data_IF_142932854939
#
_entry.id   IF_142932854939
#
_cell.length_a   1.000
_cell.length_b   1.000
_cell.length_c   1.000
_cell.angle_alpha   90.00
_cell.angle_beta   90.00
_cell.angle_gamma   90.00
#
_symmetry.space_group_name_H-M   'P 1'
#
loop_
_entity.id
_entity.type
_entity.pdbx_description
1 polymer ?
#
# COMPACT_ATOMS: atom_id res chain seq x y z
N UNK A 1 -38.02 43.95 -58.16
CA UNK A 1 -36.74 44.36 -57.30
C UNK A 1 -37.46 43.33 -55.74
N UNK A 2 -36.41 42.39 -56.05
CA UNK A 2 -36.50 41.38 -54.70
C UNK A 2 -34.90 40.97 -54.16
N UNK A 3 -34.49 41.69 -52.93
CA UNK A 3 -33.06 41.79 -51.97
C UNK A 3 -32.97 40.02 -51.41
N UNK A 4 -32.60 39.48 -51.84
CA UNK A 4 -32.07 38.64 -51.42
C UNK A 4 -30.97 38.81 -50.44
N UNK A 5 -31.92 38.43 -49.01
CA UNK A 5 -30.34 38.20 -48.03
C UNK A 5 -29.55 37.28 -48.12
N UNK A 6 -28.20 37.93 -47.74
CA UNK A 6 -27.60 36.63 -47.84
C UNK A 6 -27.14 36.78 -46.13
N UNK A 7 -27.41 35.43 -45.59
CA UNK A 7 -27.34 34.34 -44.22
C UNK A 7 -26.13 34.60 -44.02
N UNK A 8 -25.23 34.95 -42.91
CA UNK A 8 -24.09 34.35 -42.33
C UNK A 8 -23.74 32.99 -42.52
N UNK A 9 -22.34 32.52 -42.76
CA UNK A 9 -21.95 31.68 -42.49
C UNK A 9 -21.30 31.31 -40.97
N UNK A 10 -22.14 30.16 -40.36
CA UNK A 10 -21.99 29.54 -39.57
C UNK A 10 -20.25 29.27 -39.07
N UNK A 11 -19.71 29.99 -38.50
CA UNK A 11 -17.98 29.50 -38.26
C UNK A 11 -18.44 28.26 -37.00
N UNK A 12 -17.80 27.61 -37.86
CA UNK A 12 -17.22 25.77 -36.95
C UNK A 12 -16.57 25.92 -36.10
N UNK A 13 -16.98 26.05 -34.51
CA UNK A 13 -16.07 25.86 -33.75
C UNK A 13 -14.23 25.42 -33.55
N UNK A 14 -13.30 25.94 -33.52
CA UNK A 14 -12.34 25.46 -33.52
C UNK A 14 -12.18 24.17 -32.73
N UNK A 15 -11.58 22.93 -33.24
CA UNK A 15 -10.94 21.88 -32.41
C UNK A 15 -10.02 22.06 -30.87
N UNK A 16 -10.74 22.27 -29.96
CA UNK A 16 -9.75 22.19 -28.96
C UNK A 16 -8.51 21.24 -29.05
N UNK A 17 -7.46 21.92 -29.22
CA UNK A 17 -5.99 21.11 -29.14
C UNK A 17 -6.01 20.06 -28.02
N UNK A 18 -5.58 18.98 -28.49
CA UNK A 18 -5.57 17.53 -28.03
C UNK A 18 -4.46 18.15 -26.79
N UNK A 19 -5.05 17.73 -25.38
CA UNK A 19 -4.24 18.48 -24.12
C UNK A 19 -2.61 17.35 -24.28
N UNK A 20 -1.58 18.43 -24.73
CA UNK A 20 -0.04 17.52 -24.47
C UNK A 20 0.33 16.59 -23.34
N UNK A 21 0.55 15.53 -23.90
CA UNK A 21 1.09 14.72 -22.92
C UNK A 21 2.45 15.22 -21.75
N UNK A 22 1.76 15.24 -20.52
CA UNK A 22 3.07 15.82 -19.34
C UNK A 22 3.63 15.01 -19.19
N UNK A 23 5.09 15.84 -20.28
CA UNK A 23 5.95 14.38 -20.49
C UNK A 23 6.56 14.39 -18.55
N UNK A 24 6.87 13.33 -18.08
CA UNK A 24 7.24 12.46 -17.39
C UNK A 24 8.14 13.24 -16.92
N UNK A 25 8.50 13.60 -15.86
CA UNK A 25 10.50 14.44 -15.42
C UNK A 25 10.73 13.42 -15.53
N UNK A 26 12.06 13.32 -16.87
CA UNK A 26 13.00 12.25 -16.65
C UNK A 26 14.59 12.83 -15.96
N UNK A 27 15.08 11.66 -15.12
CA UNK A 27 16.24 12.48 -14.72
C UNK A 27 17.12 12.53 -15.92
N UNK A 28 17.06 11.45 -17.18
CA UNK A 28 17.54 11.21 -18.31
C UNK A 28 18.85 10.23 -18.40
N UNK A 29 18.93 10.17 -17.23
CA UNK A 29 20.13 9.02 -16.76
C UNK A 29 20.47 7.69 -16.67
N UNK A 30 21.25 7.24 -17.21
CA UNK A 30 21.06 5.53 -17.72
C UNK A 30 22.01 5.15 -16.22
N UNK A 31 21.31 4.59 -15.08
CA UNK A 31 21.26 4.32 -14.18
C UNK A 31 20.00 3.64 -13.72
N UNK A 32 20.04 2.32 -13.43
CA UNK A 32 18.65 1.80 -12.48
C UNK A 32 18.01 2.76 -11.34
N UNK A 33 18.91 3.46 -10.61
CA UNK A 33 18.45 4.12 -9.42
C UNK A 33 17.48 5.42 -10.26
N UNK A 34 18.08 5.72 -10.95
CA UNK A 34 17.11 7.79 -11.68
C UNK A 34 16.10 7.04 -12.58
N UNK A 35 16.10 5.54 -13.13
CA UNK A 35 15.21 5.38 -13.71
C UNK A 35 13.84 4.18 -12.83
N UNK A 36 14.17 3.93 -11.97
CA UNK A 36 13.72 3.88 -11.05
C UNK A 36 13.06 5.13 -10.36
N UNK A 37 13.52 6.10 -10.13
CA UNK A 37 12.90 7.16 -9.27
C UNK A 37 11.85 7.78 -10.70
N UNK A 38 12.43 7.67 -11.81
CA UNK A 38 11.38 8.48 -12.91
C UNK A 38 9.74 8.02 -12.68
N UNK A 39 9.86 6.91 -11.84
CA UNK A 39 8.40 6.02 -11.43
C UNK A 39 8.38 6.48 -10.17
N UNK A 40 8.72 6.26 -9.51
CA UNK A 40 8.65 6.14 -7.85
C UNK A 40 8.66 7.50 -7.12
N UNK A 41 9.80 8.31 -7.46
CA UNK A 41 10.73 9.38 -6.96
C UNK A 41 9.43 10.56 -6.56
N UNK A 42 8.17 10.39 -7.01
CA UNK A 42 7.27 11.60 -6.21
C UNK A 42 6.91 11.09 -5.44
N UNK A 43 6.54 12.15 -4.28
CA UNK A 43 6.14 11.54 -3.00
C UNK A 43 4.67 11.15 -2.25
N UNK A 44 3.82 10.76 -3.33
CA UNK A 44 2.51 9.92 -3.19
C UNK A 44 3.03 8.63 -4.24
N UNK A 45 3.32 8.45 -5.03
CA UNK A 45 3.47 6.40 -5.48
C UNK A 45 3.94 5.70 -4.58
N UNK A 46 4.81 5.85 -3.68
CA UNK A 46 5.12 4.59 -2.99
C UNK A 46 4.40 4.73 -2.08
N UNK A 47 3.33 5.62 -1.34
CA UNK A 47 2.05 5.82 -0.37
C UNK A 47 0.91 4.75 -0.85
N UNK A 48 1.08 5.47 -2.32
CA UNK A 48 -0.26 4.96 -3.08
C UNK A 48 -0.04 2.84 -2.96
N UNK A 49 1.24 2.74 -3.37
CA UNK A 49 1.76 1.06 -3.51
C UNK A 49 1.45 1.04 -2.10
N UNK A 50 2.28 1.23 -0.78
CA UNK A 50 1.70 1.23 0.33
C UNK A 50 0.37 0.64 0.50
N UNK A 51 -0.70 1.36 -0.05
CA UNK A 51 -1.73 1.37 0.28
C UNK A 51 -2.62 -0.08 -0.20
N UNK A 52 -1.82 0.03 -1.81
CA UNK A 52 -2.14 -1.27 -2.30
C UNK A 52 -1.67 -2.47 -1.94
N UNK A 53 -0.53 -2.66 -1.03
CA UNK A 53 -0.27 -3.91 -0.78
C UNK A 53 -1.40 -5.08 -0.01
N UNK A 54 -2.17 -3.93 0.39
CA UNK A 54 -3.31 -4.66 1.08
C UNK A 54 -4.37 -5.05 0.03
N UNK A 55 -4.28 -4.88 -0.92
CA UNK A 55 -4.99 -5.76 -2.01
C UNK A 55 -5.83 -4.64 -2.87
N UNK A 56 -6.69 -4.86 -4.20
CA UNK A 56 -7.66 -4.04 -4.96
C UNK A 56 -8.60 -2.88 -3.52
N UNK A 57 -8.17 -1.63 -4.61
CA UNK A 57 -8.64 -0.89 -3.47
C UNK A 57 -9.41 -0.05 -4.65
N UNK A 58 -11.17 0.70 -4.37
CA UNK A 58 -11.76 1.68 -5.03
C UNK A 58 -10.90 3.13 -4.42
N UNK A 59 -10.91 4.13 -5.71
CA UNK A 59 -10.11 5.43 -5.45
C UNK A 59 -10.72 5.67 -4.15
N UNK A 60 -12.17 6.24 -3.86
CA UNK A 60 -12.60 6.99 -2.28
C UNK A 60 -11.81 6.23 -1.32
N UNK A 61 -11.19 4.65 -1.77
CA UNK A 61 -10.75 3.87 -0.09
C UNK A 61 -9.62 4.66 0.23
N UNK A 62 -8.79 4.46 -1.31
CA UNK A 62 -7.25 5.31 -1.65
C UNK A 62 -7.08 6.47 -0.75
N UNK A 63 -8.49 7.29 -1.56
CA UNK A 63 -7.80 8.92 -1.00
C UNK A 63 -7.95 8.89 0.59
N UNK A 64 -9.18 8.70 1.49
CA UNK A 64 -9.53 8.26 2.61
C UNK A 64 -8.43 8.06 3.22
N UNK A 65 -7.61 6.66 2.82
CA UNK A 65 -6.30 6.53 3.44
C UNK A 65 -4.78 7.66 3.37
N UNK A 66 -5.48 8.27 2.18
CA UNK A 66 -3.98 9.21 2.24
C UNK A 66 -4.22 10.59 2.53
N UNK A 67 -4.26 10.89 3.66
CA UNK A 67 -4.89 12.20 4.24
C UNK A 67 -3.34 13.55 3.41
N UNK A 68 -3.80 14.40 2.74
CA UNK A 68 -3.14 15.05 1.98
C UNK A 68 -3.01 15.03 0.99
N UNK A 69 -3.54 14.39 0.12
CA UNK A 69 -3.22 14.04 -1.28
C UNK A 69 -4.68 14.53 -1.56
N UNK A 70 -4.43 15.38 -2.82
CA UNK A 70 -5.40 15.95 -3.40
C UNK A 70 -6.15 15.27 -4.27
N UNK A 71 -7.43 14.91 -4.86
CA UNK A 71 -8.34 14.65 -5.95
C UNK A 71 -7.14 14.23 -7.03
N UNK A 72 -7.03 15.32 -7.84
CA UNK A 72 -6.31 15.68 -9.22
C UNK A 72 -5.01 15.08 -8.88
N UNK A 73 -4.43 15.06 -7.73
CA UNK A 73 -2.66 14.38 -7.89
C UNK A 73 -2.88 12.67 -7.49
N UNK A 74 -4.25 12.49 -6.76
CA UNK A 74 -4.00 11.06 -6.39
C UNK A 74 -4.54 10.47 -8.12
N UNK A 75 -5.46 11.28 -9.21
CA UNK A 75 -5.90 10.95 -10.21
C UNK A 75 -4.78 10.86 -10.96
N UNK A 76 -4.41 12.19 -11.32
CA UNK A 76 -2.56 11.88 -12.00
C UNK A 76 -1.31 10.56 -11.13
N UNK A 77 -1.30 10.19 -10.19
CA UNK A 77 -0.53 9.42 -9.99
C UNK A 77 -0.87 8.18 -10.02
N UNK A 78 -2.42 7.72 -10.14
CA UNK A 78 -2.80 6.27 -10.39
C UNK A 78 -2.42 6.15 -11.44
N UNK A 79 -3.20 7.17 -12.82
CA UNK A 79 -2.68 7.02 -14.26
C UNK A 79 -1.15 7.06 -14.74
N UNK A 80 -0.26 7.71 -13.62
CA UNK A 80 0.52 7.38 -14.35
C UNK A 80 1.26 5.82 -13.36
N UNK A 81 1.12 5.56 -13.01
CA UNK A 81 1.35 3.97 -12.19
C UNK A 81 0.82 2.96 -13.11
N UNK A 82 -0.18 2.96 -13.29
CA UNK A 82 -1.25 2.26 -14.60
C UNK A 82 0.00 2.16 -15.93
N UNK A 83 0.37 3.77 -16.51
CA UNK A 83 0.93 3.63 -17.83
C UNK A 83 2.18 3.32 -17.12
N UNK A 84 3.14 3.28 -16.78
CA UNK A 84 4.51 2.29 -16.08
C UNK A 84 4.55 0.97 -15.71
N UNK A 85 2.93 0.61 -15.66
CA UNK A 85 2.48 -0.78 -15.30
C UNK A 85 3.39 -1.02 -13.85
N UNK A 86 3.15 -0.21 -12.55
CA UNK A 86 3.05 -0.82 -11.31
C UNK A 86 1.54 -0.60 -11.23
N UNK A 87 0.17 -0.47 -11.36
CA UNK A 87 -0.42 -0.53 -11.24
C UNK A 87 -1.71 -1.04 -11.96
N UNK A 88 -2.68 -1.41 -12.05
CA UNK A 88 -3.82 -1.88 -13.02
C UNK A 88 -5.07 -1.17 -12.51
N UNK A 89 -5.98 -0.48 -13.56
CA UNK A 89 -7.36 -0.73 -12.69
C UNK A 89 -8.32 -1.93 -13.29
N UNK A 90 -9.08 -2.04 -12.51
CA UNK A 90 -9.96 -3.41 -12.78
C UNK A 90 -11.49 -3.29 -12.75
N UNK A 91 -12.43 -4.12 -12.86
CA UNK A 91 -13.80 -3.78 -12.02
C UNK A 91 -13.80 -5.48 -11.49
N UNK A 92 -14.23 -5.42 -10.31
CA UNK A 92 -14.63 -6.69 -9.36
C UNK A 92 -16.01 -6.99 -10.20
N UNK A 93 -15.92 -8.52 -10.08
CA UNK A 93 -17.19 -9.31 -10.21
C UNK A 93 -18.63 -8.71 -9.59
N UNK A 94 -19.36 -9.25 -9.84
CA UNK A 94 -20.86 -8.70 -8.97
C UNK A 94 -20.66 -9.52 -7.95
N UNK A 95 -21.16 -9.32 -6.35
CA UNK A 95 -22.20 -8.24 -5.96
C UNK A 95 -21.60 -6.58 -6.44
N UNK A 96 -20.09 -6.50 -5.97
CA UNK A 96 -19.55 -5.07 -5.76
C UNK A 96 -19.44 -4.58 -7.21
N UNK A 97 -19.36 -4.65 -8.40
CA UNK A 97 -19.51 -4.21 -9.56
C UNK A 97 -18.64 -2.97 -9.21
N UNK A 98 -17.84 -3.36 -8.41
CA UNK A 98 -16.53 -1.62 -8.45
C UNK A 98 -15.48 -1.66 -9.36
N UNK A 99 -15.19 -0.26 -9.68
CA UNK A 99 -13.83 -0.22 -10.33
C UNK A 99 -12.87 -0.03 -9.39
N UNK A 100 -11.35 -0.29 -8.87
CA UNK A 100 -10.49 -0.89 -8.18
C UNK A 100 -9.28 -0.73 -9.06
N UNK A 101 -8.39 0.17 -8.56
CA UNK A 101 -6.92 -0.34 -8.60
C UNK A 101 -6.49 -1.77 -7.66
N UNK A 102 -5.32 -2.33 -8.43
CA UNK A 102 -4.29 -3.47 -8.05
C UNK A 102 -2.92 -3.45 -8.53
N UNK A 103 -2.06 -3.15 -7.48
CA UNK A 103 -0.81 -3.77 -8.06
C UNK A 103 -0.30 -4.73 -8.48
N UNK A 104 0.26 -4.47 -10.37
CA UNK A 104 0.84 -5.37 -11.01
C UNK A 104 1.99 -5.96 -10.25
N UNK A 105 2.86 -7.47 -10.62
CA UNK A 105 3.94 -8.22 -10.05
C UNK A 105 5.23 -6.93 -10.00
N UNK A 106 5.28 -6.05 -10.71
CA UNK A 106 6.27 -5.32 -10.83
C UNK A 106 5.69 -4.37 -9.41
N UNK A 107 5.11 -3.86 -9.59
CA UNK A 107 4.39 -3.12 -8.12
C UNK A 107 4.39 -3.88 -6.73
N UNK A 108 4.26 -4.59 -6.78
CA UNK A 108 4.52 -5.99 -5.44
C UNK A 108 5.97 -5.94 -5.48
N UNK A 109 6.87 -5.64 -6.71
CA UNK A 109 8.03 -6.10 -6.20
C UNK A 109 8.75 -4.94 -5.78
N UNK A 110 7.99 -3.78 -5.25
CA UNK A 110 8.89 -2.43 -4.31
C UNK A 110 8.21 -2.62 -2.96
N UNK A 111 7.60 -3.77 -2.58
CA UNK A 111 7.82 -4.22 -1.34
C UNK A 111 8.80 -4.22 -0.38
N UNK A 112 10.16 -4.87 -1.05
CA UNK A 112 11.28 -4.79 -0.23
C UNK A 112 11.75 -3.34 -0.40
N UNK A 113 11.66 -2.44 -0.92
CA UNK A 113 12.05 -0.76 -1.01
C UNK A 113 10.93 -0.24 -0.28
N UNK A 114 10.06 -0.77 0.19
CA UNK A 114 8.63 0.16 1.30
C UNK A 114 9.66 -0.40 2.32
N UNK A 115 9.75 -1.36 2.88
CA UNK A 115 10.56 -2.32 3.87
C UNK A 115 11.30 -1.40 4.37
N UNK A 116 12.82 -1.27 3.73
CA UNK A 116 13.73 -0.60 3.57
C UNK A 116 13.64 1.19 3.79
N UNK A 117 12.63 1.56 3.42
CA UNK A 117 12.24 3.06 3.26
C UNK A 117 11.49 3.49 5.03
N UNK A 118 10.70 2.31 5.16
CA UNK A 118 10.13 2.22 6.56
C UNK A 118 10.91 2.06 7.70
N UNK A 119 11.95 1.08 7.73
CA UNK A 119 13.20 0.85 8.43
C UNK A 119 14.12 2.42 8.39
N UNK A 120 14.48 2.98 7.54
CA UNK A 120 15.69 4.02 7.37
C UNK A 120 14.57 5.37 7.85
N UNK A 121 13.47 5.29 7.88
CA UNK A 121 11.98 6.23 8.12
C UNK A 121 11.95 6.17 9.96
N UNK A 122 12.21 4.82 10.78
CA UNK A 122 11.19 4.76 11.78
C UNK A 122 12.09 5.69 13.11
N UNK A 123 13.18 5.77 12.82
CA UNK A 123 14.03 6.52 13.96
C UNK A 123 13.25 8.24 13.85
N UNK A 124 12.69 8.58 12.50
CA UNK A 124 12.15 9.87 12.91
C UNK A 124 11.11 10.01 13.73
N UNK A 125 10.01 9.22 13.69
CA UNK A 125 9.39 8.86 14.82
C UNK A 125 9.35 8.87 16.54
N UNK A 126 9.67 10.11 16.60
CA UNK A 126 9.64 10.19 18.01
C UNK A 126 8.31 10.25 18.81
N UNK A 127 8.24 11.75 18.56
CA UNK A 127 6.47 11.99 19.62
C UNK A 127 5.22 12.13 18.39
N UNK A 128 4.17 11.09 18.42
CA UNK A 128 3.14 11.47 17.87
C UNK A 128 2.54 13.31 17.53
N UNK A 129 2.45 13.87 16.41
CA UNK A 129 2.04 15.19 16.59
C UNK A 129 0.75 15.19 16.32
N UNK A 130 -0.22 15.99 17.10
CA UNK A 130 -1.48 15.88 17.14
C UNK A 130 -2.05 16.10 15.89
N UNK A 131 -1.80 16.60 14.83
CA UNK A 131 -2.02 16.58 13.48
C UNK A 131 -1.87 15.44 12.41
N UNK A 132 -0.56 13.98 13.40
CA UNK A 132 -0.35 12.87 12.15
C UNK A 132 -1.71 11.90 12.59
N UNK A 133 -2.40 11.68 11.10
CA UNK A 133 -3.37 10.69 11.30
C UNK A 133 -2.55 9.54 11.19
N UNK A 134 -3.28 8.06 11.61
CA UNK A 134 -3.06 7.04 11.54
C UNK A 134 -3.94 6.05 11.63
N UNK A 135 -3.41 5.01 10.99
CA UNK A 135 -4.37 3.90 10.42
C UNK A 135 -3.82 2.46 10.93
N UNK A 136 -4.23 1.90 11.03
CA UNK A 136 -3.72 0.66 11.99
C UNK A 136 -3.08 -0.41 11.11
N UNK A 137 -3.05 -0.47 9.91
CA UNK A 137 -2.85 -1.45 8.61
C UNK A 137 -1.38 -0.55 8.21
N UNK A 138 -1.08 0.49 8.67
CA UNK A 138 0.10 1.34 8.61
C UNK A 138 1.64 0.83 9.31
N UNK A 139 1.40 0.01 10.45
CA UNK A 139 1.78 -0.83 11.30
C UNK A 139 1.81 -2.05 10.54
N UNK A 140 1.50 -2.64 9.17
CA UNK A 140 1.52 -3.71 8.77
C UNK A 140 3.14 -4.04 8.18
N UNK A 141 3.83 -3.17 7.59
CA UNK A 141 5.13 -3.25 7.56
C UNK A 141 6.29 -3.24 8.14
N UNK A 142 6.18 -2.46 9.35
CA UNK A 142 7.04 -2.33 10.49
C UNK A 142 6.61 -4.12 10.86
N UNK A 143 5.79 -4.54 11.44
CA UNK A 143 5.30 -5.45 12.51
C UNK A 143 6.07 -6.91 11.34
N UNK A 144 6.07 -6.93 9.83
CA UNK A 144 6.13 -8.39 8.87
C UNK A 144 7.60 -7.91 8.65
N UNK A 145 8.48 -6.73 9.37
CA UNK A 145 10.24 -7.06 9.53
C UNK A 145 10.10 -7.63 10.58
N UNK A 146 9.50 -7.43 11.65
CA UNK A 146 9.76 -7.88 12.85
C UNK A 146 9.15 -9.43 12.81
N UNK A 147 8.33 -9.94 12.03
CA UNK A 147 7.78 -11.56 11.88
C UNK A 147 8.47 -12.46 11.10
N UNK A 148 9.99 -11.68 10.24
CA UNK A 148 10.82 -12.98 9.29
C UNK A 148 11.21 -13.76 9.86
N UNK A 149 11.52 -14.24 10.91
CA UNK A 149 11.59 -15.26 11.73
C UNK A 149 10.80 -16.49 11.93
N UNK A 150 9.57 -16.51 11.68
CA UNK A 150 8.41 -17.10 11.60
C UNK A 150 8.88 -18.49 10.77
N UNK A 151 8.63 -19.71 11.31
CA UNK A 151 9.08 -20.74 10.18
C UNK A 151 7.07 -21.14 9.71
N UNK A 152 6.50 -20.83 10.73
CA UNK A 152 4.77 -21.58 10.35
C UNK A 152 4.33 -20.79 9.30
N UNK A 153 3.44 -20.82 8.22
CA UNK A 153 2.93 -20.04 7.42
C UNK A 153 1.31 -20.01 8.26
N UNK A 154 0.26 -18.76 7.63
CA UNK A 154 -0.61 -18.15 7.87
C UNK A 154 -1.33 -17.43 8.37
N UNK A 155 -2.85 -17.07 8.61
CA UNK A 155 -3.26 -15.84 9.21
C UNK A 155 -2.95 -14.90 10.08
N UNK A 156 -2.28 -13.93 10.25
CA UNK A 156 -1.89 -13.48 11.74
C UNK A 156 -3.54 -12.42 11.94
N UNK A 157 -3.63 -12.10 12.28
CA UNK A 157 -4.95 -10.97 12.70
C UNK A 157 -4.16 -9.99 13.75
N UNK A 158 -4.04 -8.71 13.72
CA UNK A 158 -3.48 -8.08 14.41
C UNK A 158 -4.32 -7.07 14.89
N UNK A 159 -4.41 -6.80 16.33
CA UNK A 159 -5.30 -5.44 16.82
C UNK A 159 -4.77 -4.64 17.56
N UNK A 160 -4.29 -3.01 17.41
CA UNK A 160 -4.14 -2.08 17.68
C UNK A 160 -5.28 -1.45 18.26
N UNK A 161 -4.88 -0.26 19.33
CA UNK A 161 -5.78 0.77 19.75
C UNK A 161 -6.64 1.74 18.46
N UNK A 162 -5.77 1.41 17.40
CA UNK A 162 -6.12 2.14 16.12
C UNK A 162 -7.06 1.15 15.39
N UNK A 163 -7.02 0.04 15.58
CA UNK A 163 -7.74 -0.48 14.82
C UNK A 163 -7.18 -2.38 14.70
N UNK A 164 -7.62 -3.05 13.65
CA UNK A 164 -7.74 -4.22 12.87
C UNK A 164 -7.14 -4.68 12.21
N UNK A 165 -6.48 -5.00 12.36
CA UNK A 165 -5.76 -5.53 10.09
C UNK A 165 -5.37 -6.97 10.57
N UNK A 166 -5.20 -7.57 9.44
CA UNK A 166 -4.41 -8.69 9.28
C UNK A 166 -3.04 -9.30 8.25
N UNK A 167 -2.16 -9.78 8.44
CA UNK A 167 -0.94 -10.38 8.10
C UNK A 167 -1.06 -11.92 7.32
N UNK A 168 -0.21 -12.00 6.20
CA UNK A 168 0.51 -13.36 5.85
C UNK A 168 1.65 -13.46 6.03
N UNK A 169 2.06 -14.45 6.70
CA UNK A 169 2.75 -14.89 7.56
C UNK A 169 3.11 -16.20 7.30
N UNK A 170 4.31 -16.44 6.86
CA UNK A 170 5.34 -17.53 6.47
C UNK A 170 5.08 -17.66 4.47
N UNK A 171 5.84 -17.97 4.51
CA UNK A 171 5.33 -18.44 2.22
C UNK A 171 6.09 -16.85 2.12
N UNK A 172 6.23 -17.49 0.85
CA UNK A 172 7.00 -16.05 -0.13
C UNK A 172 6.35 -14.61 1.10
N UNK A 173 6.15 -14.35 1.62
CA UNK A 173 5.44 -13.16 2.37
C UNK A 173 7.09 -12.61 2.21
N UNK A 174 6.89 -11.10 1.51
CA UNK A 174 8.12 -10.64 1.26
C UNK A 174 9.09 -11.15 0.31
N UNK A 175 9.02 -12.13 -0.37
CA UNK A 175 10.00 -12.02 -1.39
C UNK A 175 9.02 -12.34 -2.76
N UNK A 176 8.64 -11.18 -3.70
CA UNK A 176 8.36 -11.38 -4.49
C UNK A 176 10.40 -11.09 -5.77
N UNK A 177 10.11 -12.48 -6.01
CA UNK A 177 10.41 -13.05 -7.19
C UNK A 177 9.92 -12.92 -8.25
N UNK A 178 10.86 -12.44 -9.29
CA UNK A 178 10.40 -12.59 -10.49
C UNK A 178 9.69 -13.96 -11.35
N UNK A 179 8.46 -14.09 -11.68
CA UNK A 179 8.05 -15.47 -12.26
C UNK A 179 7.21 -16.02 -11.34
N UNK A 180 6.83 -15.91 -10.26
CA UNK A 180 6.00 -16.53 -9.35
C UNK A 180 4.47 -16.17 -9.91
N UNK A 181 3.25 -16.47 -9.26
CA UNK A 181 2.54 -16.10 -9.59
C UNK A 181 2.05 -15.21 -8.75
N UNK A 182 1.20 -14.22 -8.84
CA UNK A 182 1.29 -13.09 -8.29
C UNK A 182 0.79 -12.82 -6.74
N UNK A 183 1.85 -12.59 -5.93
CA UNK A 183 1.60 -12.72 -4.36
C UNK A 183 0.31 -12.44 -3.97
N UNK A 184 -0.74 -13.19 -2.90
CA UNK A 184 -1.41 -12.36 -2.97
C UNK A 184 -1.36 -11.22 -2.11
N UNK A 185 -2.14 -10.57 -1.34
CA UNK A 185 -2.33 -9.44 -1.04
C UNK A 185 -1.69 -9.48 0.52
N UNK A 186 -0.21 -8.31 0.75
CA UNK A 186 0.65 -8.97 1.57
C UNK A 186 0.13 -8.58 3.24
N UNK A 187 -1.07 -7.90 3.30
CA UNK A 187 -2.01 -7.75 4.35
C UNK A 187 -2.71 -7.82 3.60
N UNK A 188 -4.40 -7.64 4.50
CA UNK A 188 -5.67 -6.91 4.66
C UNK A 188 -5.74 -5.79 6.09
N UNK A 189 -6.88 -5.52 5.22
CA UNK A 189 -8.01 -4.36 5.84
C UNK A 189 -8.60 -5.09 6.96
N UNK A 190 -8.78 -4.57 7.85
CA UNK A 190 -9.43 -5.18 9.04
C UNK A 190 -9.52 -6.72 9.44
N UNK A 191 -10.25 -7.06 10.62
CA UNK A 191 -9.95 -8.27 10.95
C UNK A 191 -10.47 -9.62 9.95
N UNK A 192 -9.96 -10.65 9.62
CA UNK A 192 -9.55 -11.71 9.19
C UNK A 192 -10.86 -12.94 9.32
N UNK A 193 -11.20 -13.16 7.75
CA UNK A 193 -13.05 -13.67 8.11
C UNK A 193 -11.99 -15.35 8.96
N UNK A 194 -10.61 -15.73 8.72
CA UNK A 194 -10.43 -17.04 9.54
C UNK A 194 -8.93 -16.89 10.14
N UNK A 195 -8.59 -16.36 10.77
CA UNK A 195 -7.17 -16.25 11.24
C UNK A 195 -6.87 -16.91 12.19
N UNK A 196 -5.48 -17.97 11.97
CA UNK A 196 -4.99 -19.14 12.85
C UNK A 196 -4.36 -18.56 13.87
N UNK A 197 -3.80 -17.15 13.98
CA UNK A 197 -3.69 -16.53 15.42
C UNK A 197 -4.35 -14.86 15.14
N UNK A 198 -4.51 -14.88 16.64
CA UNK A 198 -4.33 -13.35 16.91
C UNK A 198 -3.74 -12.45 17.98
N UNK A 199 -2.63 -11.78 17.67
CA UNK A 199 -1.63 -10.84 18.58
C UNK A 199 -2.77 -9.12 18.73
N UNK A 200 -2.48 -8.94 19.70
CA UNK A 200 -2.81 -7.61 20.42
C UNK A 200 -1.57 -6.65 20.84
N UNK A 201 -1.80 -5.97 20.80
CA UNK A 201 -0.45 -5.02 21.10
C UNK A 201 -0.50 -3.54 21.09
N UNK A 202 -0.14 -2.40 21.96
CA UNK A 202 0.34 -1.10 21.65
C UNK A 202 1.09 -0.86 20.02
N UNK A 203 0.73 0.62 19.61
CA UNK A 203 1.24 0.96 18.50
C UNK A 203 2.81 1.34 18.76
N UNK A 204 3.07 1.95 20.27
CA UNK A 204 4.20 1.40 20.60
C UNK A 204 5.47 0.78 20.44
N UNK A 205 4.75 -0.43 20.96
CA UNK A 205 5.51 -2.06 20.81
C UNK A 205 5.41 -2.46 19.55
N UNK A 206 4.63 -2.07 18.46
CA UNK A 206 4.46 -2.32 17.26
C UNK A 206 5.78 -1.50 16.60
N UNK A 207 6.07 -0.65 17.06
CA UNK A 207 7.47 0.63 16.84
C UNK A 207 8.74 0.07 17.10
N UNK A 208 8.85 -0.39 18.34
CA UNK A 208 10.01 -1.04 19.19
C UNK A 208 10.38 -2.60 18.71
N UNK A 209 8.93 -3.32 17.99
CA UNK A 209 9.38 -4.49 17.63
C UNK A 209 10.11 -3.97 16.19
N UNK A 210 9.79 -3.10 15.05
CA UNK A 210 9.83 -2.99 13.97
C UNK A 210 11.89 -2.39 14.19
N UNK A 211 11.95 -1.48 15.46
CA UNK A 211 13.50 -0.84 15.19
C UNK A 211 14.29 -1.89 15.58
N UNK A 212 13.58 -3.25 16.14
CA UNK A 212 14.67 -4.40 16.76
C UNK A 212 14.82 -4.08 17.97
N UNK A 213 14.33 -2.99 19.32
CA UNK A 213 14.30 -2.54 20.08
C UNK A 213 14.08 -3.63 21.54
N UNK A 214 13.33 -4.63 20.49
CA UNK A 214 12.84 -5.58 21.32
C UNK A 214 12.52 -6.93 20.39
N UNK A 215 12.86 -8.42 20.72
CA UNK A 215 11.80 -8.98 19.61
C UNK A 215 10.30 -9.85 20.14
N UNK A 216 9.96 -10.47 19.47
CA UNK A 216 8.09 -10.41 19.46
C UNK A 216 8.10 -11.93 20.50
N UNK A 217 9.10 -12.80 20.90
CA UNK A 217 9.40 -13.50 22.22
C UNK A 217 9.45 -12.82 23.25
N UNK A 218 10.21 -11.44 23.79
CA UNK A 218 10.74 -10.78 24.66
C UNK A 218 9.52 -10.28 24.98
N UNK A 219 8.45 -9.48 23.91
CA UNK A 219 7.32 -8.85 24.21
C UNK A 219 6.07 -9.75 24.57
N UNK A 220 6.16 -10.85 24.36
CA UNK A 220 4.95 -12.02 24.81
C UNK A 220 5.58 -12.17 26.07
N UNK A 221 7.11 -12.61 26.12
CA UNK A 221 6.80 -12.80 27.96
C UNK A 221 6.68 -11.83 28.56
N UNK A 222 6.66 -10.59 28.09
CA UNK A 222 6.98 -9.53 28.96
C UNK A 222 5.21 -8.90 29.51
N UNK A 223 4.46 -9.77 28.41
CA UNK A 223 2.93 -9.10 28.32
C UNK A 223 2.42 -8.25 28.03
N UNK A 224 3.69 -7.48 27.40
CA UNK A 224 3.65 -6.81 26.19
C UNK A 224 2.68 -6.63 24.76
N UNK A 225 2.87 -7.99 24.67
CA UNK A 225 2.00 -8.56 23.50
C UNK A 225 1.09 -9.76 24.15
N UNK A 226 0.04 -9.86 23.88
CA UNK A 226 -1.33 -11.59 24.14
C UNK A 226 -1.34 -11.93 22.55
N UNK A 227 -1.25 -13.44 22.63
CA UNK A 227 -1.24 -14.21 22.06
C UNK A 227 -2.70 -15.20 22.03
N UNK A 228 -3.43 -14.98 21.27
CA UNK A 228 -5.06 -16.01 21.21
C UNK A 228 -4.97 -16.55 19.94
N UNK A 229 -5.15 -17.86 19.90
CA UNK A 229 -5.67 -19.37 18.97
C UNK A 229 -4.69 -20.39 19.61
N UNK A 230 -5.13 -21.35 19.01
CA UNK A 230 -4.52 -22.76 19.74
C UNK A 230 -3.57 -23.41 18.16
N UNK A 231 -3.50 -22.31 17.16
CA UNK A 231 -2.81 -22.87 16.38
C UNK A 231 -1.31 -23.29 16.16
N UNK A 232 -0.88 -24.14 15.48
CA UNK A 232 0.61 -24.01 15.52
C UNK A 232 1.75 -22.96 15.26
N UNK A 233 0.66 -21.71 14.25
CA UNK A 233 1.26 -20.38 14.51
C UNK A 233 1.18 -19.84 15.58
N UNK A 234 0.21 -19.63 16.73
CA UNK A 234 0.30 -19.28 17.86
C UNK A 234 0.87 -20.01 18.86
N UNK A 235 1.07 -21.29 18.51
CA UNK A 235 2.17 -21.80 19.69
C UNK A 235 3.62 -21.32 19.44
N UNK A 236 4.34 -21.14 18.08
CA UNK A 236 5.12 -21.01 17.24
C UNK A 236 5.16 -19.15 17.96
N UNK A 237 4.43 -17.90 18.04
CA UNK A 237 4.49 -17.19 18.36
C UNK A 237 4.52 -16.85 19.84
N UNK A 238 4.22 -18.07 21.01
CA UNK A 238 4.71 -17.58 22.21
C UNK A 238 5.80 -18.66 22.45
N UNK A 239 6.69 -19.17 21.74
CA UNK A 239 7.83 -19.88 21.57
C UNK A 239 7.80 -20.94 22.52
N UNK A 240 6.58 -21.39 21.79
CA UNK A 240 6.45 -23.24 22.09
C UNK A 240 6.97 -24.28 21.38
#
# INVERSE_FOLDING_TARGET
MSRLRRMPRQQQPAARPAARPVRRRSYDQFDATARALDSVGDRWTLLIIRELLGGPRRYTDLHADLPGVSTDVLASRLKDMEQSGLALRRKLPPPSAASVYELTERGLGLLPVLTALAEWGAPALAERRPTDAVRAHWFALPLLGALTGLTREGVLEVRLDEGEFHLRVGGRAGAALPGAEAPGAVYGYGPADHPDARIVLGAEVCLELARGGATLAEAVKDGRVEVLGDSPLAAELRGE
#
